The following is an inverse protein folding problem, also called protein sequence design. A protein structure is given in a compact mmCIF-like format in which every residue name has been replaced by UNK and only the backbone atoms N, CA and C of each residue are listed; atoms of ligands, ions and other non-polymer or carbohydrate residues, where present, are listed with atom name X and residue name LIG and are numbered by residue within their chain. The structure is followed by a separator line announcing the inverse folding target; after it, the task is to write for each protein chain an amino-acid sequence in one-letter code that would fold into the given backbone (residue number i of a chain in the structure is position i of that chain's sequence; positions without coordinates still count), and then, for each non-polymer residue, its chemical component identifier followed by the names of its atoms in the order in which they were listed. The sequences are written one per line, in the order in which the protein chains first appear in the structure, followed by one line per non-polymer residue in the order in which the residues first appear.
data_IF_014465171391
#
_entry.id   IF_014465171391
#
_cell.length_a   1.000
_cell.length_b   1.000
_cell.length_c   1.000
_cell.angle_alpha   90.00
_cell.angle_beta   90.00
_cell.angle_gamma   90.00
#
_symmetry.space_group_name_H-M   'P 1'
#
loop_
_entity.id
_entity.type
_entity.pdbx_description
1 polymer ?
#
# COMPACT_ATOMS: atom_id res chain seq x y z
N UNK A 1 13.96 9.54 22.63
CA UNK A 1 14.27 10.69 21.99
C UNK A 1 14.41 10.13 20.45
N UNK A 2 13.83 10.90 19.18
CA UNK A 2 14.03 10.48 17.58
C UNK A 2 15.23 11.31 17.79
N UNK A 3 16.54 10.72 17.27
CA UNK A 3 17.69 11.38 16.65
C UNK A 3 17.37 12.57 15.57
N UNK A 4 18.08 13.73 16.04
CA UNK A 4 17.75 15.09 14.78
C UNK A 4 18.78 13.99 13.87
N UNK A 5 18.31 14.62 12.22
CA UNK A 5 19.37 14.43 11.25
C UNK A 5 19.32 15.47 10.40
N UNK A 6 20.54 15.71 9.79
CA UNK A 6 20.78 17.12 8.94
C UNK A 6 20.50 16.52 7.74
N UNK A 7 20.23 17.42 6.53
CA UNK A 7 20.13 16.92 5.18
C UNK A 7 21.18 16.11 4.97
N UNK A 8 22.27 16.16 5.16
CA UNK A 8 23.40 15.11 5.18
C UNK A 8 23.70 14.11 5.17
N UNK A 9 23.41 14.39 6.90
CA UNK A 9 23.39 12.68 7.63
C UNK A 9 21.87 11.65 6.61
N UNK A 10 20.97 12.94 6.72
CA UNK A 10 19.62 12.02 5.71
C UNK A 10 20.17 11.24 4.47
N UNK A 11 21.32 12.12 3.31
CA UNK A 11 21.48 10.97 2.32
C UNK A 11 22.58 10.31 2.46
N UNK A 12 23.38 10.38 3.55
CA UNK A 12 24.66 9.39 3.82
C UNK A 12 23.61 7.97 4.14
N UNK A 13 22.68 7.99 4.79
CA UNK A 13 21.92 6.61 5.69
C UNK A 13 21.18 6.06 4.32
N UNK A 14 20.57 7.21 3.06
CA UNK A 14 20.00 6.43 1.81
C UNK A 14 21.24 5.79 1.10
N UNK A 15 22.08 6.58 1.45
CA UNK A 15 23.16 5.65 0.68
C UNK A 15 24.02 4.52 0.76
N UNK A 16 23.72 4.44 2.40
CA UNK A 16 24.28 2.98 2.93
C UNK A 16 23.27 1.84 2.87
N UNK A 17 21.75 2.70 2.57
CA UNK A 17 20.70 1.47 2.40
C UNK A 17 20.58 0.85 1.05
N UNK A 18 21.29 1.64 -0.14
CA UNK A 18 21.07 1.87 -0.99
C UNK A 18 22.61 0.13 -1.19
N UNK A 19 23.93 1.00 -0.51
CA UNK A 19 24.37 -0.48 -0.54
C UNK A 19 23.93 -2.08 0.07
N UNK A 20 23.42 -1.22 0.86
CA UNK A 20 22.75 -2.97 2.04
C UNK A 20 21.93 -3.55 0.63
N UNK A 21 21.26 -3.24 -0.39
CA UNK A 21 20.01 -3.53 -1.10
C UNK A 21 20.77 -4.16 -2.12
N UNK A 22 21.85 -3.45 -2.79
CA UNK A 22 22.83 -3.88 -3.79
C UNK A 22 22.86 -5.65 -3.94
N UNK A 23 22.95 -6.45 -3.24
CA UNK A 23 23.14 -7.98 -3.19
C UNK A 23 21.84 -8.33 -3.56
N UNK A 24 20.96 -8.19 -2.38
CA UNK A 24 19.14 -8.87 -2.40
C UNK A 24 18.89 -7.91 -4.30
N UNK A 25 18.59 -7.15 -4.67
CA UNK A 25 18.85 -6.13 -5.84
C UNK A 25 19.11 -7.26 -6.98
N UNK A 26 20.18 -7.82 -6.95
CA UNK A 26 21.19 -8.58 -7.88
C UNK A 26 20.46 -10.09 -7.76
N UNK A 27 20.41 -10.79 -6.65
CA UNK A 27 19.70 -11.82 -6.30
C UNK A 27 18.29 -11.72 -6.88
N UNK A 28 17.57 -11.50 -6.26
CA UNK A 28 16.11 -10.90 -7.21
C UNK A 28 16.02 -11.04 -8.53
N UNK A 29 16.92 -10.31 -9.21
CA UNK A 29 17.08 -10.23 -11.05
C UNK A 29 17.04 -11.50 -11.25
N UNK A 30 18.78 -11.85 -11.19
CA UNK A 30 19.25 -13.50 -11.39
C UNK A 30 18.18 -14.51 -11.42
N UNK A 31 17.29 -14.79 -9.51
CA UNK A 31 16.10 -15.92 -9.77
C UNK A 31 14.62 -15.22 -10.14
N UNK A 32 14.46 -14.10 -11.05
CA UNK A 32 13.18 -13.59 -11.51
C UNK A 32 12.24 -13.90 -10.24
N UNK A 33 12.74 -12.91 -9.22
CA UNK A 33 11.51 -12.41 -8.30
C UNK A 33 11.26 -11.27 -7.75
N UNK A 34 9.85 -11.09 -7.68
CA UNK A 34 9.33 -10.17 -6.98
C UNK A 34 9.44 -9.77 -5.77
N UNK A 35 9.77 -8.44 -5.39
CA UNK A 35 9.55 -8.19 -4.05
C UNK A 35 8.67 -7.21 -3.32
N UNK A 36 7.98 -7.08 -2.32
CA UNK A 36 6.96 -6.38 -1.99
C UNK A 36 7.34 -5.39 -0.56
N UNK A 37 7.34 -4.10 -1.12
CA UNK A 37 7.68 -3.24 0.11
C UNK A 37 6.67 -2.93 1.48
N UNK A 38 7.28 -3.07 2.35
CA UNK A 38 5.77 -2.92 3.32
C UNK A 38 6.24 -1.51 4.88
N UNK A 39 5.51 -0.92 4.53
CA UNK A 39 5.89 0.33 5.34
C UNK A 39 4.71 -0.07 6.58
N UNK A 40 5.22 0.22 7.82
CA UNK A 40 4.34 -0.54 8.98
C UNK A 40 4.05 1.32 9.48
N UNK A 41 2.94 1.56 9.75
CA UNK A 41 2.45 2.54 10.72
C UNK A 41 2.90 2.23 12.52
N UNK A 42 3.95 3.46 13.04
CA UNK A 42 4.37 2.78 14.22
C UNK A 42 5.56 2.35 14.66
N UNK A 43 6.60 1.92 12.93
CA UNK A 43 7.89 1.30 13.06
C UNK A 43 8.43 1.65 12.02
N UNK A 44 8.33 3.12 11.58
CA UNK A 44 9.52 4.08 10.55
C UNK A 44 10.37 4.10 11.07
N UNK A 45 11.83 4.10 10.28
CA UNK A 45 13.26 4.47 10.62
C UNK A 45 13.00 5.48 11.42
N UNK A 46 14.09 5.83 12.36
CA UNK A 46 14.45 7.28 13.05
C UNK A 46 14.33 8.61 12.08
N UNK A 47 15.22 8.58 10.49
CA UNK A 47 15.44 9.40 9.45
C UNK A 47 14.43 9.62 9.18
N UNK A 48 13.13 8.98 9.01
CA UNK A 48 11.61 9.22 8.31
C UNK A 48 10.86 10.08 9.12
N UNK A 49 10.89 9.21 10.74
CA UNK A 49 10.59 9.79 12.00
C UNK A 49 10.83 11.32 12.36
N UNK A 50 11.67 11.37 12.24
CA UNK A 50 12.55 12.92 12.24
C UNK A 50 11.97 13.99 11.39
N UNK A 51 12.17 13.70 9.76
CA UNK A 51 11.37 14.43 9.31
C UNK A 51 10.14 14.63 8.62
N UNK A 52 9.22 13.59 9.20
CA UNK A 52 7.64 13.29 8.24
C UNK A 52 7.08 12.73 9.42
N UNK A 53 7.28 12.86 10.47
CA UNK A 53 6.61 11.67 11.44
C UNK A 53 6.18 10.56 11.17
N UNK A 54 5.28 9.97 12.20
CA UNK A 54 4.73 8.34 12.42
C UNK A 54 3.03 9.11 11.40
N UNK A 55 3.34 9.04 10.09
CA UNK A 55 2.41 9.62 9.39
C UNK A 55 2.26 8.45 8.45
N UNK A 56 1.18 9.01 7.60
CA UNK A 56 0.53 8.35 6.28
C UNK A 56 1.76 9.34 5.03
N UNK A 57 2.52 10.91 5.24
CA UNK A 57 3.27 10.92 4.95
C UNK A 57 4.71 10.29 4.51
N UNK A 58 5.10 10.11 6.21
CA UNK A 58 6.14 9.63 6.53
C UNK A 58 6.39 8.08 5.75
N UNK A 59 5.31 7.28 6.22
CA UNK A 59 4.83 5.65 5.43
C UNK A 59 5.05 5.71 3.77
N UNK A 60 4.70 7.14 2.88
CA UNK A 60 4.67 6.99 1.83
C UNK A 60 6.21 7.33 1.41
N UNK A 61 7.01 8.19 1.95
CA UNK A 61 8.53 8.56 1.75
C UNK A 61 8.82 7.38 2.05
N UNK A 62 9.37 6.86 3.13
CA UNK A 62 9.73 5.73 3.76
C UNK A 62 9.60 4.42 2.06
N UNK A 63 8.36 4.40 1.66
CA UNK A 63 8.29 3.37 0.58
C UNK A 63 9.28 3.60 -1.17
N UNK A 64 8.65 5.18 -1.03
CA UNK A 64 9.21 5.86 -2.53
C UNK A 64 10.98 5.75 -2.67
N UNK A 65 11.30 6.17 -1.25
CA UNK A 65 12.97 5.87 -1.09
C UNK A 65 13.61 4.86 -1.01
N UNK A 66 12.81 3.52 -1.05
CA UNK A 66 13.04 2.22 -1.94
C UNK A 66 12.79 1.78 -3.16
N UNK A 67 11.79 2.44 -3.98
CA UNK A 67 11.50 2.53 -5.06
C UNK A 67 12.38 3.12 -5.60
N UNK A 68 13.47 4.37 -5.79
CA UNK A 68 13.89 5.11 -6.06
C UNK A 68 15.12 4.45 -6.34
N UNK A 69 15.99 3.88 -5.07
CA UNK A 69 16.46 3.13 -5.47
C UNK A 69 16.74 1.70 -6.47
N UNK A 70 15.24 0.94 -5.99
CA UNK A 70 15.49 0.25 -7.53
C UNK A 70 15.24 0.18 -8.58
N UNK A 71 14.73 1.50 -8.99
CA UNK A 71 14.19 1.84 -10.20
C UNK A 71 16.00 2.72 -11.03
N UNK A 72 16.69 2.94 -9.82
CA UNK A 72 17.94 3.63 -10.71
C UNK A 72 18.95 1.83 -10.86
N UNK A 73 18.59 0.70 -10.34
CA UNK A 73 19.08 -0.13 -10.77
C UNK A 73 18.39 -0.97 -11.80
N UNK A 74 17.39 -0.77 -12.02
CA UNK A 74 16.74 -1.37 -13.34
C UNK A 74 16.22 -2.53 -12.49
N UNK A 75 15.39 -3.02 -11.54
CA UNK A 75 14.37 -3.54 -10.82
C UNK A 75 13.17 -2.91 -10.56
N UNK A 76 11.68 -3.32 -11.52
CA UNK A 76 10.68 -3.15 -11.46
C UNK A 76 9.56 -3.50 -10.62
N UNK A 77 10.33 -5.37 -10.38
CA UNK A 77 9.32 -6.20 -9.90
C UNK A 77 8.84 -6.18 -8.48
N UNK A 78 8.34 -4.87 -8.30
CA UNK A 78 7.75 -4.69 -6.99
C UNK A 78 6.34 -4.43 -6.67
N UNK A 79 5.75 -4.28 -5.44
CA UNK A 79 4.47 -4.68 -5.22
C UNK A 79 4.84 -3.65 -3.60
N UNK A 80 3.48 -3.02 -3.14
CA UNK A 80 3.75 -1.97 -2.31
C UNK A 80 2.40 -2.40 -1.59
N UNK A 81 2.96 -2.18 -0.23
CA UNK A 81 1.70 -2.43 1.16
C UNK A 81 2.18 -1.57 1.99
N UNK A 82 1.04 -0.35 2.64
CA UNK A 82 0.78 0.48 3.73
C UNK A 82 0.21 -0.25 4.67
N UNK A 83 0.82 -0.10 5.76
CA UNK A 83 -0.01 -1.45 6.83
C UNK A 83 0.18 -0.54 8.00
N UNK A 84 -1.50 -0.19 8.77
CA UNK A 84 -1.88 0.16 9.75
C UNK A 84 -3.23 -0.68 10.54
N UNK A 85 -3.26 -0.44 11.83
CA UNK A 85 -4.32 -1.24 12.23
C UNK A 85 -5.52 -0.05 12.14
N UNK A 86 -4.92 1.13 12.32
CA UNK A 86 -5.93 2.43 12.07
C UNK A 86 -6.51 1.81 10.64
N UNK A 87 -7.61 1.74 9.90
CA UNK A 87 -8.35 1.43 8.87
C UNK A 87 -7.99 2.88 7.92
N UNK A 88 -8.45 4.30 8.58
CA UNK A 88 -8.53 5.68 8.04
C UNK A 88 -6.70 5.98 7.48
N UNK A 89 -5.81 5.40 8.54
CA UNK A 89 -4.38 5.88 8.46
C UNK A 89 -4.07 5.52 7.30
N UNK A 90 -4.50 4.21 7.25
CA UNK A 90 -4.56 2.84 5.70
C UNK A 90 -4.53 3.71 5.04
N UNK A 91 -5.98 3.90 4.46
CA UNK A 91 -6.56 4.66 3.51
C UNK A 91 -6.02 5.82 2.93
N UNK A 92 -5.48 6.58 3.86
CA UNK A 92 -4.83 7.78 3.79
C UNK A 92 -3.49 7.73 2.88
N UNK A 93 -2.42 7.04 3.62
CA UNK A 93 -1.34 6.28 3.06
C UNK A 93 -1.27 5.38 1.60
N UNK A 94 -2.33 4.84 1.38
CA UNK A 94 -2.45 4.43 -0.22
C UNK A 94 -2.73 5.68 -1.34
N UNK A 95 -4.22 6.46 -0.43
CA UNK A 95 -4.38 7.45 -1.90
C UNK A 95 -3.15 8.70 -1.85
N UNK A 96 -2.41 8.80 -0.61
CA UNK A 96 -0.96 9.98 -0.77
C UNK A 96 0.00 9.03 -1.40
N UNK A 97 -0.14 7.92 -1.65
CA UNK A 97 1.13 7.15 -2.21
C UNK A 97 0.57 7.08 -3.90
N UNK A 98 -0.76 6.81 -4.06
CA UNK A 98 -0.81 6.62 -5.37
C UNK A 98 -0.81 7.85 -6.38
N UNK A 99 -0.88 9.11 -5.48
CA UNK A 99 -0.84 9.98 -5.81
C UNK A 99 0.86 10.83 -6.38
N UNK A 100 1.51 10.79 -5.06
CA UNK A 100 3.30 10.96 -5.26
C UNK A 100 3.81 9.64 -6.36
N UNK A 101 3.40 8.61 -6.46
CA UNK A 101 3.51 7.63 -7.74
C UNK A 101 3.17 8.26 -8.61
N UNK A 102 2.26 8.30 -8.93
CA UNK A 102 1.80 9.41 -10.54
C UNK A 102 2.84 10.79 -10.63
N UNK A 103 3.21 11.70 -9.46
CA UNK A 103 4.20 12.45 -9.19
C UNK A 103 5.49 12.33 -10.12
N UNK A 104 5.94 11.15 -10.08
CA UNK A 104 7.48 10.30 -10.43
C UNK A 104 7.00 9.19 -11.43
N UNK A 105 5.98 9.13 -12.12
CA UNK A 105 5.22 8.35 -13.27
C UNK A 105 6.16 6.87 -13.11
N UNK A 106 5.32 6.35 -11.83
CA UNK A 106 5.56 5.24 -11.18
C UNK A 106 4.51 4.71 -11.43
N UNK A 107 4.18 3.60 -11.26
CA UNK A 107 3.12 2.18 -11.10
C UNK A 107 3.57 1.13 -10.68
N UNK A 108 3.18 0.95 -9.65
CA UNK A 108 3.65 -0.45 -9.08
C UNK A 108 2.14 -0.77 -7.99
N UNK A 109 2.15 -2.27 -8.28
CA UNK A 109 0.72 -3.06 -7.79
C UNK A 109 0.81 -2.93 -6.20
N UNK A 110 -0.73 -2.53 -5.84
CA UNK A 110 -0.87 -1.95 -4.25
C UNK A 110 -1.30 -3.60 -3.88
N UNK A 111 -1.12 -3.69 -3.02
CA UNK A 111 -1.52 -5.06 -1.47
C UNK A 111 -2.16 -4.21 -0.25
N UNK A 112 -3.39 -4.75 -0.71
CA UNK A 112 -4.26 -3.79 0.44
C UNK A 112 -4.52 -5.04 1.67
N UNK A 113 -4.83 -4.45 2.64
CA UNK A 113 -4.76 -5.60 4.18
C UNK A 113 -4.65 -4.14 5.41
N UNK A 114 -5.63 -4.48 6.39
CA UNK A 114 -5.70 -3.92 7.49
C UNK A 114 -5.10 -4.67 8.70
N UNK A 115 -3.58 -4.42 9.07
CA UNK A 115 -2.53 -5.39 10.00
C UNK A 115 -3.71 -5.18 11.14
N UNK A 116 -3.44 -6.43 11.93
CA UNK A 116 -4.42 -6.47 13.00
C UNK A 116 -5.88 -5.81 13.22
N UNK A 117 -6.28 -6.67 12.81
CA UNK A 117 -7.84 -5.53 12.27
C UNK A 117 -8.66 -6.64 13.83
N UNK A 118 -8.13 -7.88 14.19
CA UNK A 118 -9.60 -8.15 15.43
C UNK A 118 -9.97 -9.48 15.06
N UNK A 119 -10.83 -10.20 15.76
CA UNK A 119 -11.61 -11.08 15.69
C UNK A 119 -13.16 -10.99 15.22
N UNK A 120 -14.13 -12.03 14.90
CA UNK A 120 -15.40 -11.94 14.99
C UNK A 120 -15.81 -10.43 13.89
N UNK A 121 -16.91 -9.72 14.54
CA UNK A 121 -17.26 -8.73 13.11
C UNK A 121 -16.43 -7.52 13.11
N UNK A 122 -15.80 -7.17 14.28
CA UNK A 122 -14.85 -5.88 14.50
C UNK A 122 -13.64 -6.07 13.43
N UNK A 123 -13.14 -7.25 13.44
CA UNK A 123 -11.93 -7.62 12.70
C UNK A 123 -12.49 -7.60 11.07
N UNK A 124 -13.46 -8.15 10.59
CA UNK A 124 -14.38 -8.27 9.57
C UNK A 124 -14.50 -6.43 9.41
N UNK A 125 -15.40 -6.04 9.63
CA UNK A 125 -15.65 -4.05 9.83
C UNK A 125 -14.50 -3.47 9.34
N UNK A 126 -13.54 -3.74 10.19
CA UNK A 126 -12.47 -2.79 10.27
C UNK A 126 -11.42 -3.13 8.81
N UNK A 127 -11.65 -4.29 8.65
CA UNK A 127 -10.98 -4.82 6.93
C UNK A 127 -11.84 -4.75 5.86
N UNK A 128 -12.94 -4.54 6.02
CA UNK A 128 -14.73 -3.93 5.00
C UNK A 128 -13.74 -2.55 4.59
N UNK A 129 -14.08 -1.80 5.79
CA UNK A 129 -13.83 -0.23 5.68
C UNK A 129 -12.35 0.02 5.39
N UNK A 130 -11.05 -0.56 5.50
CA UNK A 130 -9.95 -0.18 4.63
C UNK A 130 -9.75 -0.91 3.56
N UNK A 131 -9.88 -2.17 3.79
CA UNK A 131 -9.70 -2.40 1.73
C UNK A 131 -10.85 -2.28 1.10
N UNK A 132 -11.84 -2.88 1.27
CA UNK A 132 -13.28 -2.44 0.62
C UNK A 132 -13.42 -1.14 0.01
N UNK A 133 -13.39 0.01 1.30
CA UNK A 133 -13.29 1.66 0.94
C UNK A 133 -11.93 2.14 -0.27
N UNK A 134 -11.15 1.22 -0.75
CA UNK A 134 -10.12 1.62 -1.36
C UNK A 134 -10.42 1.13 -3.02
N UNK A 135 -10.88 -0.21 -2.79
CA UNK A 135 -11.46 -0.96 -3.76
C UNK A 135 -13.00 -0.44 -4.55
N UNK A 136 -13.89 0.16 -3.86
CA UNK A 136 -14.46 1.18 -4.39
C UNK A 136 -14.25 2.75 -4.84
N UNK A 137 -12.53 2.80 -5.23
CA UNK A 137 -12.31 3.94 -5.28
C UNK A 137 -10.91 3.53 -6.94
N UNK A 138 -11.37 1.81 -6.79
CA UNK A 138 -10.28 1.18 -8.05
C UNK A 138 -8.47 1.26 -7.70
N UNK A 139 -8.48 1.38 -6.23
CA UNK A 139 -7.10 1.27 -5.55
C UNK A 139 -6.97 0.07 -4.96
N UNK A 140 -6.41 -0.86 -5.99
CA UNK A 140 -5.67 -2.17 -4.98
C UNK A 140 -5.55 -3.22 -6.03
N UNK A 141 -4.48 -3.91 -5.53
CA UNK A 141 -4.82 -5.30 -7.19
C UNK A 141 -4.41 -6.34 -6.28
N UNK A 142 -3.84 -6.39 -5.14
CA UNK A 142 -4.41 -7.70 -4.28
C UNK A 142 -4.94 -7.47 -2.87
N UNK A 143 -5.21 -8.41 -2.26
CA UNK A 143 -6.04 -8.47 -0.46
C UNK A 143 -5.38 -9.09 0.19
N UNK A 144 -5.26 -8.66 1.71
CA UNK A 144 -5.13 -9.67 2.52
C UNK A 144 -5.80 -9.08 3.85
N UNK A 145 -6.72 -9.89 4.27
CA UNK A 145 -7.80 -9.98 5.06
C UNK A 145 -6.30 -10.53 6.63
N UNK A 146 -6.52 -10.08 7.57
CA UNK A 146 -5.68 -10.61 8.74
C UNK A 146 -6.31 -10.89 10.25
N UNK A 147 -6.92 -11.84 10.34
CA UNK A 147 -8.04 -11.52 11.85
C UNK A 147 -7.05 -12.51 12.89
N UNK A 148 -7.43 -12.03 13.93
CA UNK A 148 -7.57 -13.26 15.22
C UNK A 148 -8.13 -14.87 15.30
N UNK A 149 -8.69 -15.27 14.14
CA UNK A 149 -9.13 -16.39 14.35
C UNK A 149 -7.68 -17.40 13.18
N UNK A 150 -8.70 -18.83 12.96
CA UNK A 150 -7.95 -19.79 12.46
C UNK A 150 -8.02 -18.95 10.76
N UNK A 151 -6.66 -19.11 10.09
CA UNK A 151 -6.28 -18.51 8.53
C UNK A 151 -7.71 -19.17 7.79
N UNK A 152 -7.85 -20.08 7.72
CA UNK A 152 -9.58 -20.34 6.77
C UNK A 152 -10.24 -19.37 7.13
N UNK A 153 -10.52 -19.25 8.55
CA UNK A 153 -11.78 -17.66 7.91
C UNK A 153 -11.46 -16.65 7.40
N UNK A 154 -9.99 -16.20 7.27
CA UNK A 154 -9.44 -14.94 6.35
C UNK A 154 -10.16 -14.76 5.28
N UNK A 155 -10.47 -15.97 4.52
CA UNK A 155 -10.54 -16.28 2.74
C UNK A 155 -11.97 -16.22 2.74
N UNK A 156 -13.30 -16.73 3.34
CA UNK A 156 -14.63 -16.08 3.34
C UNK A 156 -14.39 -14.92 3.88
N UNK A 157 -13.97 -13.91 4.81
CA UNK A 157 -13.87 -12.66 4.70
C UNK A 157 -13.34 -11.90 3.50
N UNK A 158 -12.58 -11.90 3.08
CA UNK A 158 -11.73 -11.47 2.22
C UNK A 158 -13.10 -11.66 0.85
N UNK A 159 -13.39 -12.84 0.02
CA UNK A 159 -14.43 -12.84 -0.67
C UNK A 159 -15.89 -11.97 -0.36
N UNK A 160 -16.19 -11.96 0.89
CA UNK A 160 -17.17 -11.49 1.27
C UNK A 160 -17.13 -10.07 1.28
N UNK A 161 -15.88 -8.96 1.25
CA UNK A 161 -15.35 -7.91 1.27
C UNK A 161 -15.47 -7.88 -0.13
N UNK A 162 -14.92 -8.57 -1.06
CA UNK A 162 -15.02 -8.79 -2.92
C UNK A 162 -16.19 -8.38 -3.40
N UNK A 163 -17.38 -8.81 -3.26
CA UNK A 163 -18.66 -9.46 -3.42
C UNK A 163 -19.52 -7.92 -2.91
N UNK A 164 -18.99 -7.36 -1.91
CA UNK A 164 -19.59 -6.57 -1.16
C UNK A 164 -19.33 -5.16 -1.99
N UNK A 165 -18.60 -5.02 -2.65
CA UNK A 165 -17.43 -4.20 -3.37
C UNK A 165 -17.99 -4.15 -5.22
N UNK A 166 -18.19 -5.46 -5.72
CA UNK A 166 -18.83 -5.55 -7.07
C UNK A 166 -20.28 -5.03 -6.83
N UNK A 167 -20.87 -5.44 -6.04
CA UNK A 167 -22.47 -5.50 -5.82
C UNK A 167 -22.61 -3.97 -5.15
N UNK A 168 -21.77 -3.12 -5.00
CA UNK A 168 -21.79 -1.87 -4.75
C UNK A 168 -22.03 -0.75 -5.94
N UNK A 169 -20.79 -1.63 -6.93
CA UNK A 169 -19.89 -0.74 -8.13
C UNK A 169 -21.28 -1.05 -9.13
N UNK A 170 -21.80 -2.11 -9.34
CA UNK A 170 -22.82 -2.40 -10.27
C UNK A 170 -24.40 -1.76 -9.73
N UNK A 171 -24.81 -1.29 -8.20
CA UNK A 171 -25.53 -0.38 -7.83
C UNK A 171 -25.68 1.39 -8.32
N UNK A 172 -24.24 1.37 -8.28
CA UNK A 172 -24.09 3.30 -8.56
C UNK A 172 -23.95 3.18 -10.07
N UNK A 173 -23.24 1.98 -10.80
CA UNK A 173 -23.38 2.43 -12.38
C UNK A 173 -24.91 2.10 -12.79
N UNK A 174 -25.79 1.64 -11.93
CA UNK A 174 -27.17 1.43 -12.66
C UNK A 174 -27.84 3.15 -12.37
N UNK A 175 -27.52 3.65 -11.31
CA UNK A 175 -28.34 4.38 -10.56
C UNK A 175 -28.12 6.05 -11.55
N UNK A 176 -26.61 5.77 -11.73
CA UNK A 176 -26.02 7.24 -12.12
C UNK A 176 -25.99 7.13 -13.74
N UNK A 177 -26.60 6.10 -14.79
CA UNK A 177 -26.00 6.33 -16.43
C UNK A 177 -24.87 6.33 -16.48
N UNK A 178 -24.96 5.95 -17.73
CA UNK A 178 -23.72 5.92 -18.76
C UNK A 178 -22.98 7.53 -18.64
N UNK A 179 -23.55 8.44 -18.55
CA UNK A 179 -23.35 9.81 -18.85
C UNK A 179 -22.28 10.28 -17.54
N UNK A 180 -22.60 9.97 -16.61
CA UNK A 180 -22.29 10.25 -15.17
C UNK A 180 -21.08 9.13 -14.38
N UNK A 181 -21.14 8.15 -15.17
CA UNK A 181 -19.92 7.44 -14.69
C UNK A 181 -18.44 7.48 -15.15
N UNK A 182 -18.47 8.92 -16.33
CA UNK A 182 -17.36 9.09 -16.74
C UNK A 182 -16.44 10.26 -15.86
N UNK A 183 -17.76 10.71 -14.77
CA UNK A 183 -16.63 11.82 -13.93
C UNK A 183 -16.70 10.92 -12.47
N UNK A 184 -16.62 9.74 -12.37
CA UNK A 184 -16.21 8.71 -11.62
C UNK A 184 -14.74 8.06 -12.22
N UNK A 185 -13.33 8.59 -11.83
CA UNK A 185 -12.86 7.34 -12.55
C UNK A 185 -12.82 6.28 -11.45
N UNK A 186 -13.30 5.51 -11.84
CA UNK A 186 -12.79 3.94 -11.69
C UNK A 186 -12.07 3.94 -12.67
N UNK A 187 -10.75 4.01 -13.17
CA UNK A 187 -9.68 2.99 -13.48
C UNK A 187 -10.43 1.95 -14.06
N UNK A 188 -10.50 1.52 -15.34
CA UNK A 188 -10.41 0.09 -14.86
C UNK A 188 -9.39 -0.57 -14.39
N UNK A 189 -9.31 -1.94 -13.85
CA UNK A 189 -8.26 -2.42 -13.28
C UNK A 189 -7.17 -3.29 -14.33
N UNK A 190 -6.04 -2.26 -14.02
CA UNK A 190 -5.08 -2.57 -14.94
C UNK A 190 -4.73 -4.16 -15.14
N UNK A 191 -5.23 -5.11 -16.11
CA UNK A 191 -5.20 -6.24 -16.38
C UNK A 191 -3.44 -6.85 -16.51
N UNK A 192 -3.41 -7.47 -15.39
CA UNK A 192 -2.48 -8.15 -15.29
C UNK A 192 -2.08 -9.51 -16.60
#
# INVERSE_FOLDING_TARGET
TVREYSDLQYAEELERIEETLLPLVKNLKTYQRCLRIGTNHGSLSDRVMNRFGDSPEGMVQSALEFLRIFEKHDFYDTILSMKSSNPLVMKEAYRLLVMRMEEESMDYPLHLGVTEAGNGSEGRIKSAVGIGGLLCQGLGDTIRVSLTEPAENEIPAAKAILGGVEKLIERISTDLGEDELSLIHISEPTRL
#
